data_IF_962190605854
#
_entry.id   IF_962190605854
#
_cell.length_a   1.000
_cell.length_b   1.000
_cell.length_c   1.000
_cell.angle_alpha   90.00
_cell.angle_beta   90.00
_cell.angle_gamma   90.00
#
_symmetry.space_group_name_H-M   'P 1'
#
loop_
_entity.id
_entity.type
_entity.pdbx_description
1 polymer ?
#
# COMPACT_ATOMS: atom_id res chain seq x y z
N UNK A 1 -1.14 1.90 -80.73
CA UNK A 1 -1.59 0.81 -79.78
C UNK A 1 -0.54 0.27 -79.28
N UNK A 2 0.35 -0.03 -79.51
CA UNK A 2 1.93 -0.57 -79.17
C UNK A 2 2.64 0.19 -77.69
N UNK A 3 2.10 1.43 -78.39
CA UNK A 3 3.21 2.46 -77.22
C UNK A 3 2.21 2.62 -76.27
N UNK A 4 0.85 2.80 -76.00
CA UNK A 4 0.13 3.25 -74.87
C UNK A 4 -0.01 2.00 -73.88
N UNK A 5 0.10 0.67 -74.64
CA UNK A 5 -0.13 -0.65 -74.12
C UNK A 5 1.38 -0.80 -72.93
N UNK A 6 2.65 -0.62 -73.41
CA UNK A 6 4.17 0.17 -72.56
C UNK A 6 4.00 1.38 -71.86
N UNK A 7 2.67 2.11 -72.57
CA UNK A 7 3.27 3.14 -70.97
C UNK A 7 2.24 3.01 -70.02
N UNK A 8 1.28 2.34 -70.07
CA UNK A 8 0.14 1.26 -68.80
C UNK A 8 1.02 -0.01 -68.34
N UNK A 9 1.91 -0.54 -68.59
CA UNK A 9 2.93 -1.18 -68.20
C UNK A 9 3.46 -0.68 -66.79
N UNK A 10 4.54 0.45 -67.99
CA UNK A 10 5.15 1.05 -66.89
C UNK A 10 4.37 2.25 -65.92
N UNK A 11 3.45 2.76 -66.05
CA UNK A 11 2.88 3.07 -64.91
C UNK A 11 2.54 1.91 -63.99
N UNK A 12 1.79 0.69 -64.44
CA UNK A 12 1.31 -0.23 -63.57
C UNK A 12 2.77 -0.59 -62.60
N UNK A 13 4.00 -0.67 -62.99
CA UNK A 13 5.19 -1.18 -62.11
C UNK A 13 5.04 -0.02 -61.24
N UNK A 14 5.25 1.20 -61.81
CA UNK A 14 5.50 2.26 -60.70
C UNK A 14 4.51 2.38 -59.32
N UNK A 15 3.06 1.89 -59.38
CA UNK A 15 2.45 1.85 -58.86
C UNK A 15 2.12 0.57 -57.80
N UNK A 16 2.67 -0.32 -58.27
CA UNK A 16 3.29 -1.43 -57.40
C UNK A 16 4.52 -1.34 -56.13
N UNK A 17 5.56 -0.82 -57.42
CA UNK A 17 6.83 -0.38 -56.58
C UNK A 17 6.05 0.74 -55.11
N UNK A 18 5.62 1.53 -55.41
CA UNK A 18 4.98 2.45 -54.65
C UNK A 18 4.38 1.93 -53.33
N UNK A 19 3.09 1.15 -53.38
CA UNK A 19 2.49 0.16 -52.92
C UNK A 19 3.22 -0.60 -52.13
N UNK A 20 4.40 -1.70 -52.71
CA UNK A 20 5.45 -1.97 -51.75
C UNK A 20 6.16 -1.01 -50.75
N UNK A 21 6.38 0.01 -51.43
CA UNK A 21 7.08 1.28 -50.56
C UNK A 21 6.19 1.32 -49.49
N UNK A 22 4.85 1.94 -49.44
CA UNK A 22 3.82 1.80 -48.09
C UNK A 22 3.53 0.89 -47.15
N UNK A 23 3.76 -0.15 -47.66
CA UNK A 23 3.58 -1.53 -46.70
C UNK A 23 4.77 -1.75 -46.22
N UNK A 24 6.47 -1.59 -46.51
CA UNK A 24 7.66 -1.77 -45.88
C UNK A 24 7.67 -0.63 -44.74
N UNK A 25 7.04 0.39 -44.99
CA UNK A 25 6.88 1.84 -44.28
C UNK A 25 5.85 1.53 -43.11
N UNK A 26 4.86 0.97 -43.15
CA UNK A 26 3.70 0.73 -42.09
C UNK A 26 4.66 -0.11 -41.11
N UNK A 27 5.18 -1.57 -41.68
CA UNK A 27 5.49 -2.28 -41.31
C UNK A 27 6.81 -2.15 -40.45
N UNK A 28 7.83 -1.23 -41.10
CA UNK A 28 9.01 -0.53 -39.77
C UNK A 28 8.19 0.59 -38.44
N UNK A 29 7.34 1.27 -38.97
CA UNK A 29 6.43 1.83 -37.88
C UNK A 29 5.83 0.98 -36.88
N UNK A 30 5.10 -0.25 -37.38
CA UNK A 30 4.75 -1.15 -36.29
C UNK A 30 6.05 -1.87 -35.19
N UNK A 31 6.56 -2.27 -36.06
CA UNK A 31 8.17 -2.76 -35.32
C UNK A 31 8.43 -1.86 -34.34
N UNK A 32 8.75 -0.38 -35.04
CA UNK A 32 9.62 0.97 -33.79
C UNK A 32 8.45 1.17 -33.00
N UNK A 33 7.21 0.95 -32.71
CA UNK A 33 5.95 1.10 -32.05
C UNK A 33 6.22 -0.19 -31.02
N UNK A 34 6.00 -1.29 -31.37
CA UNK A 34 6.62 -2.23 -30.57
C UNK A 34 7.74 -2.42 -29.92
N UNK A 35 8.93 -1.91 -30.12
CA UNK A 35 10.08 -1.89 -30.00
C UNK A 35 9.71 -0.57 -28.74
N UNK A 36 9.76 0.87 -28.87
CA UNK A 36 9.31 1.49 -27.98
C UNK A 36 8.38 0.89 -26.48
N UNK A 37 7.36 0.34 -26.86
CA UNK A 37 6.26 0.36 -25.79
C UNK A 37 7.20 -1.01 -24.94
N UNK A 38 7.91 -2.26 -25.54
CA UNK A 38 8.81 -2.88 -24.74
C UNK A 38 9.73 -2.16 -23.91
N UNK A 39 10.38 -1.22 -24.42
CA UNK A 39 10.98 0.01 -23.71
C UNK A 39 10.43 0.48 -22.35
N UNK A 40 9.14 1.27 -23.04
CA UNK A 40 8.59 1.87 -21.76
C UNK A 40 8.05 0.71 -20.63
N UNK A 41 8.02 -0.26 -21.21
CA UNK A 41 7.37 -1.63 -20.01
C UNK A 41 8.55 -1.97 -19.09
N UNK A 42 9.87 -2.14 -19.52
CA UNK A 42 10.97 -2.21 -19.08
C UNK A 42 11.24 -1.14 -18.24
N UNK A 43 11.43 -0.32 -18.22
CA UNK A 43 11.37 1.28 -17.49
C UNK A 43 10.46 1.63 -16.76
N UNK A 44 9.35 1.31 -16.47
CA UNK A 44 8.46 1.11 -15.98
C UNK A 44 8.42 0.40 -14.86
N UNK A 45 8.74 -0.89 -14.92
CA UNK A 45 9.48 -2.25 -14.40
C UNK A 45 10.12 -2.22 -13.33
N UNK A 46 11.66 -1.06 -13.72
CA UNK A 46 13.07 -0.99 -13.28
C UNK A 46 12.59 0.12 -12.31
N UNK A 47 11.60 1.23 -12.34
CA UNK A 47 11.31 2.44 -12.10
C UNK A 47 10.36 2.05 -10.52
N UNK A 48 9.73 1.26 -11.05
CA UNK A 48 8.52 0.41 -9.81
C UNK A 48 9.60 -0.49 -8.72
N UNK A 49 10.66 -1.19 -9.18
CA UNK A 49 11.64 -1.98 -8.12
C UNK A 49 12.32 -0.95 -7.87
N UNK A 50 12.84 -0.08 -8.26
CA UNK A 50 13.94 1.28 -7.46
C UNK A 50 13.08 2.39 -6.48
N UNK A 51 11.75 2.59 -7.11
CA UNK A 51 10.71 2.87 -5.98
C UNK A 51 10.32 2.35 -4.87
N UNK A 52 10.36 0.44 -4.37
CA UNK A 52 10.17 -0.08 -3.58
C UNK A 52 11.58 -0.01 -2.61
N UNK A 53 12.63 -0.23 -3.13
CA UNK A 53 14.30 -0.48 -2.90
C UNK A 53 14.06 0.87 -1.90
N UNK A 54 14.01 2.13 -2.02
CA UNK A 54 13.78 3.50 -1.77
C UNK A 54 12.65 3.19 -0.36
N UNK A 55 11.56 3.25 -0.96
CA UNK A 55 10.91 2.80 0.45
C UNK A 55 10.69 2.10 1.42
N UNK A 56 11.54 0.81 1.61
CA UNK A 56 11.53 -0.18 2.31
C UNK A 56 12.88 0.65 3.15
N UNK A 57 13.37 1.08 2.53
CA UNK A 57 15.10 2.10 3.47
C UNK A 57 14.08 3.29 4.10
N UNK A 58 13.33 4.43 3.40
CA UNK A 58 12.88 5.06 4.61
C UNK A 58 11.58 4.91 4.98
N UNK A 59 11.01 3.22 5.07
CA UNK A 59 10.08 3.10 5.94
C UNK A 59 11.15 2.22 7.25
N UNK A 60 12.02 1.93 7.11
CA UNK A 60 12.42 1.05 8.24
C UNK A 60 13.50 2.39 8.88
N UNK A 61 13.80 3.56 8.73
CA UNK A 61 13.93 4.29 8.89
C UNK A 61 13.19 5.04 10.26
N UNK A 62 11.64 5.48 9.01
CA UNK A 62 10.89 6.30 9.61
C UNK A 62 10.96 5.63 11.24
N UNK A 63 10.32 4.15 11.09
CA UNK A 63 10.02 3.16 11.65
C UNK A 63 10.79 3.06 13.25
N UNK A 64 12.23 3.00 12.74
CA UNK A 64 13.54 3.29 14.15
C UNK A 64 13.05 4.45 14.82
N UNK A 65 13.08 5.78 14.01
CA UNK A 65 12.78 7.19 14.32
C UNK A 65 11.07 7.04 15.46
N UNK A 66 10.20 6.40 14.74
CA UNK A 66 9.09 6.79 15.57
C UNK A 66 9.29 5.68 17.27
N UNK A 67 9.76 4.66 17.05
CA UNK A 67 10.08 3.74 17.74
C UNK A 67 10.92 4.19 19.15
N UNK A 68 12.19 4.86 18.97
CA UNK A 68 13.00 5.24 19.54
C UNK A 68 12.45 6.19 20.66
N UNK A 69 11.64 7.25 20.15
CA UNK A 69 10.59 8.74 20.76
C UNK A 69 10.19 8.05 21.76
N UNK A 70 9.33 6.69 21.70
CA UNK A 70 8.13 6.17 23.11
C UNK A 70 8.38 4.95 23.22
N UNK A 71 9.56 5.02 23.73
CA UNK A 71 10.41 3.35 24.20
C UNK A 71 9.92 3.27 25.53
N UNK A 72 9.04 3.44 26.44
CA UNK A 72 8.63 3.61 27.37
C UNK A 72 7.74 2.25 28.30
N UNK A 73 7.95 2.19 29.67
CA UNK A 73 6.82 0.98 30.39
C UNK A 73 5.68 1.15 30.33
N UNK A 74 5.08 -0.26 29.24
CA UNK A 74 3.53 -0.33 29.51
C UNK A 74 2.83 0.05 30.64
N UNK A 75 1.39 0.72 30.09
CA UNK A 75 0.22 0.70 31.49
C UNK A 75 -0.79 -0.76 31.68
N UNK A 76 -0.15 -1.34 30.86
CA UNK A 76 -0.83 -2.70 30.75
C UNK A 76 -0.12 -3.84 30.21
N UNK A 77 -0.75 -5.24 30.70
CA UNK A 77 -0.26 -6.31 29.51
C UNK A 77 -1.22 -6.91 29.20
N UNK A 78 -1.16 -7.74 28.06
CA UNK A 78 -1.88 -8.51 27.44
C UNK A 78 -1.73 -10.18 27.77
N UNK A 79 -2.77 -10.78 27.85
CA UNK A 79 -2.56 -12.36 27.84
C UNK A 79 -2.33 -12.54 26.58
N UNK A 80 -2.06 -12.27 25.55
CA UNK A 80 -1.42 -12.86 24.37
C UNK A 80 -0.42 -12.16 23.60
N UNK A 81 0.52 -12.23 23.06
CA UNK A 81 1.58 -11.20 22.06
C UNK A 81 0.92 -10.96 21.07
N UNK A 82 0.57 -9.67 21.00
CA UNK A 82 -0.07 -9.36 19.93
C UNK A 82 0.66 -7.87 18.71
N UNK A 83 1.07 -8.16 17.50
CA UNK A 83 1.47 -7.38 16.52
C UNK A 83 1.26 -6.97 15.53
N UNK A 84 1.08 -4.99 15.75
CA UNK A 84 0.13 -4.28 14.90
C UNK A 84 1.09 -3.75 14.20
N UNK A 85 0.38 -4.00 12.38
CA UNK A 85 1.23 -2.75 11.55
C UNK A 85 0.55 -1.62 11.41
N UNK A 86 1.08 -0.23 11.79
CA UNK A 86 0.71 0.90 11.62
C UNK A 86 0.89 1.45 9.94
N UNK A 87 0.13 1.79 9.36
CA UNK A 87 0.17 3.27 8.55
C UNK A 87 0.03 4.18 8.82
N UNK A 88 0.73 5.15 8.89
CA UNK A 88 0.89 5.93 9.61
C UNK A 88 1.54 7.09 9.07
N UNK A 89 1.87 7.98 8.51
CA UNK A 89 2.39 9.19 7.59
C UNK A 89 2.93 10.57 8.73
N UNK A 90 2.72 11.18 9.34
CA UNK A 90 2.40 12.25 10.05
C UNK A 90 3.51 12.21 11.35
N UNK A 91 4.66 13.17 11.09
CA UNK A 91 5.31 12.98 12.57
C UNK A 91 4.93 13.66 13.88
N UNK A 92 3.55 13.80 13.67
CA UNK A 92 3.02 13.94 15.62
C UNK A 92 1.98 12.88 15.45
N UNK A 93 0.65 11.95 14.74
CA UNK A 93 -0.06 11.44 15.21
C UNK A 93 0.46 9.89 14.98
N UNK A 94 1.07 9.71 14.24
CA UNK A 94 2.22 8.27 14.28
C UNK A 94 2.61 7.67 15.69
N UNK A 95 3.34 8.35 16.17
CA UNK A 95 4.30 8.67 17.41
C UNK A 95 3.17 8.40 18.33
N UNK A 96 2.20 9.00 18.43
CA UNK A 96 0.59 8.98 19.15
C UNK A 96 0.01 7.95 19.14
N UNK A 97 -0.47 7.80 18.33
CA UNK A 97 -0.86 6.33 17.73
C UNK A 97 -0.01 5.24 18.51
N UNK A 98 1.17 4.86 17.72
CA UNK A 98 2.03 3.81 18.45
C UNK A 98 2.44 4.22 19.73
N UNK A 99 2.09 5.19 20.53
CA UNK A 99 1.99 5.43 22.09
C UNK A 99 1.24 4.90 22.87
N UNK A 100 0.00 4.90 22.62
CA UNK A 100 -1.12 4.29 22.72
C UNK A 100 -1.34 2.94 22.90
N UNK A 101 -0.89 2.32 21.82
CA UNK A 101 -0.70 1.01 21.47
C UNK A 101 0.39 0.16 22.51
N UNK A 102 1.56 0.71 22.65
CA UNK A 102 2.37 0.36 23.33
C UNK A 102 2.09 0.17 24.76
N UNK A 103 1.85 1.23 24.96
CA UNK A 103 1.19 1.75 26.23
C UNK A 103 0.26 0.66 26.70
N UNK A 104 -0.78 -0.10 25.91
CA UNK A 104 -1.43 -1.03 26.16
C UNK A 104 -0.83 -2.43 26.23
N UNK A 105 0.79 -2.50 25.62
CA UNK A 105 1.00 -4.00 25.78
C UNK A 105 1.13 -4.53 24.25
N UNK A 106 0.93 -4.24 23.12
CA UNK A 106 0.96 -4.18 22.36
C UNK A 106 2.51 -3.73 21.15
N UNK A 107 2.56 -4.89 20.67
CA UNK A 107 4.13 -4.41 19.68
C UNK A 107 3.26 -3.95 18.51
N UNK A 108 3.96 -2.61 18.13
CA UNK A 108 4.14 -2.40 16.96
C UNK A 108 5.09 -2.06 15.96
N UNK A 109 4.32 -2.16 14.54
CA UNK A 109 5.54 -1.61 13.29
C UNK A 109 4.72 -0.38 12.91
N UNK A 110 5.51 0.83 12.69
CA UNK A 110 4.58 1.43 11.88
C UNK A 110 5.76 2.08 10.42
N UNK A 111 4.69 2.05 9.55
CA UNK A 111 4.96 2.60 7.93
C UNK A 111 4.92 3.55 7.59
N UNK A 112 5.27 4.57 6.58
CA UNK A 112 4.64 5.96 6.46
C UNK A 112 3.45 5.61 5.13
N UNK A 113 3.29 4.42 4.20
CA UNK A 113 2.36 4.59 3.08
C UNK A 113 1.66 3.03 3.00
N UNK A 114 0.50 3.39 2.19
CA UNK A 114 -0.72 2.20 1.85
C UNK A 114 0.65 1.10 1.38
N UNK A 115 1.41 1.50 0.36
CA UNK A 115 2.21 0.64 -0.28
C UNK A 115 3.12 -0.10 0.57
N UNK A 116 3.93 0.49 1.90
CA UNK A 116 4.61 0.01 2.82
C UNK A 116 3.66 -1.04 3.63
N UNK A 117 2.64 -0.45 4.02
CA UNK A 117 1.78 -2.10 4.76
C UNK A 117 1.79 -2.87 3.40
N UNK A 118 1.54 -2.96 2.35
CA UNK A 118 1.22 -4.11 1.14
C UNK A 118 2.39 -4.79 1.13
N UNK A 119 3.98 -3.98 1.18
CA UNK A 119 4.91 -4.64 0.99
C UNK A 119 5.64 -5.35 2.10
N UNK A 120 4.93 -4.84 3.27
CA UNK A 120 5.19 -5.56 4.77
C UNK A 120 4.44 -7.19 4.50
N UNK A 121 3.28 -6.81 4.34
CA UNK A 121 2.48 -8.18 4.57
C UNK A 121 3.06 -9.36 3.90
N UNK A 122 3.39 -8.73 2.23
CA UNK A 122 3.62 -9.86 1.26
C UNK A 122 4.64 -10.43 1.66
N UNK A 123 5.87 -9.45 2.25
CA UNK A 123 6.91 -10.44 2.67
C UNK A 123 7.21 -11.11 3.61
N UNK A 124 5.83 -11.75 4.01
CA UNK A 124 5.85 -12.75 4.99
C UNK A 124 5.78 -12.57 6.68
N UNK A 125 5.88 -11.13 6.59
CA UNK A 125 5.68 -10.53 8.34
C UNK A 125 4.16 -10.83 8.41
N UNK A 126 4.40 -11.55 9.81
CA UNK A 126 2.76 -11.61 10.42
C UNK A 126 2.54 -10.82 11.19
N UNK A 127 1.23 -10.25 11.27
CA UNK A 127 0.22 -9.52 11.84
C UNK A 127 -0.75 -9.69 12.60
N UNK A 128 -1.22 -9.56 13.38
CA UNK A 128 -2.56 -9.70 14.49
C UNK A 128 -3.70 -8.86 13.72
N UNK A 129 -3.32 -7.47 14.11
CA UNK A 129 -4.02 -6.29 12.90
C UNK A 129 -3.54 -5.15 12.13
N UNK A 130 -3.86 -4.67 11.11
CA UNK A 130 -3.71 -3.37 9.90
C UNK A 130 -4.52 -2.21 10.88
N UNK A 131 -3.86 -1.27 11.40
CA UNK A 131 -4.65 -0.10 11.30
C UNK A 131 -3.81 0.70 10.44
N UNK A 132 -4.61 1.29 9.57
CA UNK A 132 -4.53 2.08 8.10
C UNK A 132 -4.97 3.58 8.09
N UNK A 133 -4.69 4.96 7.67
CA UNK A 133 -5.12 6.02 7.57
C UNK A 133 -5.66 5.81 6.18
N UNK A 134 -6.47 6.98 6.21
CA UNK A 134 -7.74 7.27 5.24
C UNK A 134 -6.92 7.60 4.08
N UNK A 135 -5.92 8.71 4.67
CA UNK A 135 -5.19 9.09 3.06
C UNK A 135 -3.50 9.34 3.80
N UNK A 136 -2.74 9.53 2.83
CA UNK A 136 -1.49 9.49 3.04
C UNK A 136 -0.75 10.59 2.39
N UNK A 137 -0.08 11.63 3.09
CA UNK A 137 1.09 12.28 2.16
C UNK A 137 1.31 12.08 0.82
N UNK A 138 1.55 11.24 0.06
CA UNK A 138 2.28 10.44 -1.17
C UNK A 138 0.68 10.68 -1.78
N UNK A 139 -0.19 11.10 -1.69
CA UNK A 139 -1.76 11.10 -2.48
C UNK A 139 -2.59 9.71 -2.25
N UNK A 140 -1.65 9.03 -1.64
CA UNK A 140 -2.29 7.05 -1.45
C UNK A 140 -3.59 6.96 -0.66
N UNK A 141 -4.49 6.18 -0.97
CA UNK A 141 -5.67 6.37 -0.10
C UNK A 141 -5.37 5.28 0.78
N UNK A 142 -5.62 4.83 1.81
CA UNK A 142 -5.91 3.66 2.75
C UNK A 142 -6.77 3.10 2.14
N UNK A 143 -7.49 2.70 1.68
CA UNK A 143 -8.45 1.69 0.61
C UNK A 143 -7.64 0.55 -0.46
N UNK A 144 -6.15 1.40 -0.64
CA UNK A 144 -5.18 0.34 -1.58
C UNK A 144 -5.19 -0.80 -0.47
N UNK A 145 -5.05 -0.66 0.76
CA UNK A 145 -4.49 -1.78 1.40
C UNK A 145 -5.80 -2.69 1.49
N UNK A 146 -6.70 -2.50 0.70
CA UNK A 146 -7.92 -3.48 1.11
C UNK A 146 -7.71 -4.72 -0.49
N UNK A 147 -6.13 -4.47 -1.43
CA UNK A 147 -6.01 -5.31 -2.09
C UNK A 147 -5.37 -6.29 -1.60
N UNK A 148 -5.10 -6.12 -0.47
CA UNK A 148 -4.84 -7.86 0.49
C UNK A 148 -5.57 -8.81 0.43
N UNK A 149 -6.99 -8.19 0.69
CA UNK A 149 -8.10 -8.66 0.52
C UNK A 149 -8.77 -9.60 -0.52
N UNK A 150 -8.01 -9.23 -1.72
CA UNK A 150 -8.28 -10.54 -3.10
C UNK A 150 -7.11 -11.48 -2.89
N UNK A 151 -6.31 -11.48 -2.09
CA UNK A 151 -6.05 -13.11 -1.48
C UNK A 151 -6.59 -13.86 -0.86
N UNK A 152 -7.20 -14.89 -1.24
CA UNK A 152 -8.39 -15.43 -0.63
C UNK A 152 -7.88 -16.36 1.13
N UNK A 153 -6.51 -16.02 1.78
CA UNK A 153 -5.76 -16.99 2.46
C UNK A 153 -5.56 -15.96 3.48
N UNK A 154 -6.00 -14.23 2.93
CA UNK A 154 -5.76 -13.43 3.46
C UNK A 154 -7.26 -13.14 4.87
N UNK A 155 -6.38 -13.02 6.28
CA UNK A 155 -7.37 -13.20 7.09
C UNK A 155 -7.62 -11.97 8.09
N UNK A 156 -5.89 -11.10 8.08
CA UNK A 156 -5.53 -9.99 9.14
C UNK A 156 -6.80 -9.30 8.78
N UNK A 157 -7.61 -8.42 9.98
CA UNK A 157 -8.26 -7.57 9.76
C UNK A 157 -7.22 -6.17 9.83
N UNK A 158 -8.07 -5.59 9.01
CA UNK A 158 -7.91 -4.45 8.29
C UNK A 158 -9.22 -2.96 8.90
N UNK A 159 -8.15 -2.16 9.52
CA UNK A 159 -8.92 -0.80 10.60
C UNK A 159 -8.63 0.23 9.99
N UNK A 160 -9.47 0.84 9.51
CA UNK A 160 -9.17 2.55 9.08
C UNK A 160 -9.16 3.40 10.47
N UNK A 161 -7.79 4.30 10.50
CA UNK A 161 -7.73 5.50 11.74
C UNK A 161 -8.32 6.53 10.99
N UNK A 162 -8.79 7.35 10.77
CA UNK A 162 -9.41 8.33 10.39
C UNK A 162 -9.61 9.88 11.57
N UNK A 163 -10.04 10.85 10.77
CA UNK A 163 -10.64 12.08 11.46
C UNK A 163 -12.17 12.45 10.84
N UNK A 164 -12.84 11.85 9.95
CA UNK A 164 -13.59 11.92 9.54
C UNK A 164 -14.54 11.44 10.58
N UNK A 165 -15.28 12.45 10.65
CA UNK A 165 -16.65 12.10 11.71
C UNK A 165 -17.91 11.45 10.82
N UNK A 166 -18.54 10.16 11.73
CA UNK A 166 -19.56 9.45 11.33
C UNK A 166 -19.60 8.91 9.37
N UNK A 167 -18.61 8.73 9.42
CA UNK A 167 -18.31 7.42 8.30
C UNK A 167 -17.99 6.13 8.62
N UNK A 168 -18.58 5.79 9.41
CA UNK A 168 -18.30 4.05 9.88
C UNK A 168 -18.78 3.32 8.71
N UNK A 169 -20.07 3.57 8.17
CA UNK A 169 -20.97 2.75 7.29
C UNK A 169 -19.98 3.05 5.88
N UNK A 170 -19.59 4.17 5.22
CA UNK A 170 -18.89 4.23 4.31
C UNK A 170 -17.45 3.16 4.20
N UNK A 171 -16.86 3.18 5.26
CA UNK A 171 -15.58 2.58 5.23
C UNK A 171 -15.70 1.22 5.41
N UNK A 172 -17.03 0.32 6.45
CA UNK A 172 -17.17 -0.90 6.13
C UNK A 172 -17.63 -1.52 5.20
N UNK A 173 -18.45 -0.71 4.26
CA UNK A 173 -19.05 -0.47 3.12
C UNK A 173 -17.89 -1.32 1.80
N UNK A 174 -16.50 -0.36 1.86
CA UNK A 174 -15.85 -0.17 1.13
C UNK A 174 -15.02 -1.45 1.32
N UNK A 175 -15.03 -2.28 2.19
CA UNK A 175 -14.26 -3.34 3.00
C UNK A 175 -13.57 -3.38 3.88
N UNK A 176 -13.04 -2.54 4.58
CA UNK A 176 -12.69 -2.63 5.75
C UNK A 176 -13.34 -2.97 7.11
N UNK A 177 -12.85 -4.15 8.27
CA UNK A 177 -13.42 -4.57 9.35
C UNK A 177 -13.71 -3.89 10.00
N UNK A 178 -12.86 -2.49 10.30
CA UNK A 178 -13.41 -2.03 11.43
C UNK A 178 -12.98 -0.29 11.62
N UNK A 179 -13.61 0.53 11.79
CA UNK A 179 -13.60 2.23 11.77
C UNK A 179 -13.24 2.86 13.15
N UNK A 180 -12.00 3.60 13.14
CA UNK A 180 -11.65 4.56 14.35
C UNK A 180 -11.56 5.68 13.99
N UNK A 181 -12.47 6.35 14.69
CA UNK A 181 -11.80 7.82 14.89
C UNK A 181 -11.06 8.65 15.68
N UNK A 182 -10.23 9.58 14.75
CA UNK A 182 -8.87 9.76 15.77
C UNK A 182 -9.42 10.84 16.94
N UNK A 183 -8.79 10.96 18.00
CA UNK A 183 -7.72 10.06 18.20
C UNK A 183 -8.01 8.86 18.86
N UNK A 184 -6.58 7.85 18.98
CA UNK A 184 -7.03 6.66 19.36
C UNK A 184 -6.71 6.80 20.68
N UNK A 185 -8.06 5.92 21.49
CA UNK A 185 -7.55 6.10 23.11
C UNK A 185 -7.63 4.52 23.37
N UNK A 186 -7.77 4.49 24.69
CA UNK A 186 -7.25 2.73 25.66
C UNK A 186 -8.69 2.27 25.20
N UNK A 187 -9.73 3.09 25.33
CA UNK A 187 -11.19 2.01 25.36
C UNK A 187 -11.51 1.76 23.71
N UNK A 188 -10.88 2.99 22.57
CA UNK A 188 -11.07 2.49 21.84
C UNK A 188 -10.49 0.97 20.99
N UNK A 189 -8.98 1.31 21.50
CA UNK A 189 -8.18 -0.16 21.49
C UNK A 189 -9.03 -1.37 22.09
N UNK A 190 -9.35 -1.18 23.28
CA UNK A 190 -9.87 -2.44 24.39
C UNK A 190 -11.16 -2.93 23.11
N UNK A 191 -12.33 -1.77 23.01
CA UNK A 191 -13.13 -2.48 22.05
C UNK A 191 -12.92 -2.67 20.75
N UNK A 192 -11.55 -2.56 19.72
CA UNK A 192 -11.50 -3.19 18.88
C UNK A 192 -10.91 -4.68 18.88
N UNK A 193 -9.74 -4.65 19.76
CA UNK A 193 -8.95 -5.37 19.68
C UNK A 193 -9.23 -6.78 20.00
N UNK A 194 -10.42 -6.48 20.89
CA UNK A 194 -11.21 -7.80 21.27
C UNK A 194 -11.98 -8.17 20.69
N UNK A 195 -12.83 -7.49 19.75
CA UNK A 195 -13.85 -8.20 18.46
C UNK A 195 -13.06 -9.11 17.55
N UNK A 196 -11.61 -8.77 17.07
CA UNK A 196 -10.55 -9.45 16.02
C UNK A 196 -10.17 -10.54 16.78
N UNK A 197 -9.70 -10.19 18.22
CA UNK A 197 -8.32 -11.07 18.56
C UNK A 197 -9.41 -12.18 19.55
N UNK A 198 -9.77 -13.07 19.55
CA UNK A 198 -10.65 -13.73 20.24
C UNK A 198 -9.21 -14.40 21.46
N UNK A 199 -10.50 -14.00 22.85
CA UNK A 199 -9.81 -14.40 24.02
C UNK A 199 -8.71 -13.35 24.55
N UNK A 200 -8.96 -12.40 23.49
CA UNK A 200 -8.11 -11.55 24.33
C UNK A 200 -8.21 -10.67 25.56
N UNK A 201 -7.38 -10.58 26.52
CA UNK A 201 -7.29 -10.00 27.93
C UNK A 201 -6.42 -8.38 27.67
N UNK A 202 -7.22 -7.25 28.41
CA UNK A 202 -6.01 -6.31 28.86
C UNK A 202 -6.21 -6.26 30.37
N UNK A 203 -4.98 -6.26 31.08
CA UNK A 203 -5.17 -5.96 32.52
C UNK A 203 -3.85 -5.09 32.75
N UNK A 204 -4.21 -4.03 33.64
CA UNK A 204 -3.48 -2.47 33.94
C UNK A 204 -2.84 -3.32 35.06
N UNK A 205 -1.34 -2.89 34.67
CA UNK A 205 -0.28 -2.90 35.67
C UNK A 205 -0.75 -1.97 36.73
N UNK A 206 -0.58 -2.27 38.19
CA UNK A 206 -0.71 -1.38 39.62
C UNK A 206 0.72 -0.77 39.46
N UNK A 207 0.79 0.23 39.15
CA UNK A 207 1.90 1.58 39.71
C UNK A 207 2.34 1.24 40.88
N UNK A 208 3.02 0.87 41.43
CA UNK A 208 3.94 0.74 42.71
C UNK A 208 3.87 2.40 42.85
N UNK A 209 3.40 2.86 43.37
CA UNK A 209 3.71 4.28 43.87
C UNK A 209 5.01 3.90 45.08
N UNK A 210 6.27 3.84 44.81
CA UNK A 210 7.11 3.94 45.52
C UNK A 210 6.97 5.55 46.39
N UNK A 211 6.99 5.32 47.98
CA UNK A 211 6.66 6.33 48.59
C UNK A 211 7.91 7.49 48.56
#
# INVERSE_FOLDING_TARGET
MAEYEFVFALLAVILFTVFIYFIYQSVLEEKKKKERAEREKEFEKQYQEDMRKIRKENSFVWNKKVQAKYNKNPKYTTNKKIKVLIGDYTDSMAPFTNSVLRNMGIETEVVPTASDIIDRVKGGNNYDLIITNNTYSNGESGKKVLELKKDKDFSIPIVVLTVRHNSRMEFLSAGFDEYIEKPLDEKKVINVFTKFIDGLEFKKIKSNKSA
#
